data_IF_553178776958
#
_entry.id   IF_553178776958
#
_cell.length_a   1.000
_cell.length_b   1.000
_cell.length_c   1.000
_cell.angle_alpha   90.00
_cell.angle_beta   90.00
_cell.angle_gamma   90.00
#
_symmetry.space_group_name_H-M   'P 1'
#
loop_
_entity.id
_entity.type
_entity.pdbx_description
1 polymer ?
#
# COMPACT_ATOMS: atom_id res chain seq x y z
N UNK A 1 25.04 21.52 7.00
CA UNK A 1 24.69 21.67 5.75
C UNK A 1 22.94 20.31 6.28
N UNK A 2 22.44 21.20 5.20
CA UNK A 2 21.05 20.70 4.86
C UNK A 2 20.96 19.71 4.52
N UNK A 3 20.56 18.30 4.63
CA UNK A 3 20.45 16.75 4.12
C UNK A 3 21.36 16.28 3.80
N UNK A 4 21.51 15.14 3.31
CA UNK A 4 22.32 14.25 2.66
C UNK A 4 21.86 14.41 1.15
N UNK A 5 23.01 13.93 0.31
CA UNK A 5 22.84 14.03 -1.26
C UNK A 5 21.54 13.30 -2.03
N UNK A 6 21.09 12.34 -1.74
CA UNK A 6 20.35 11.88 -2.24
C UNK A 6 18.60 12.09 -1.86
N UNK A 7 18.15 12.52 -3.20
CA UNK A 7 16.47 13.35 -3.22
C UNK A 7 15.45 12.30 -3.60
N UNK A 8 15.93 10.50 -3.73
CA UNK A 8 14.85 9.34 -3.68
C UNK A 8 14.68 9.02 -2.83
N UNK A 9 13.43 8.98 -2.74
CA UNK A 9 12.21 8.28 -1.78
C UNK A 9 11.19 7.28 -2.51
N UNK A 10 10.56 7.09 -1.47
CA UNK A 10 9.07 6.41 -1.97
C UNK A 10 8.19 6.13 -0.46
N UNK A 11 6.86 6.06 -1.33
CA UNK A 11 5.74 6.17 -0.28
C UNK A 11 6.03 4.13 0.06
N UNK A 12 5.09 3.78 0.80
CA UNK A 12 5.50 2.41 1.12
C UNK A 12 3.49 2.10 2.06
N UNK A 13 2.74 1.24 1.11
CA UNK A 13 1.55 0.55 2.43
C UNK A 13 1.84 -0.70 2.63
N UNK A 14 2.52 -1.25 3.79
CA UNK A 14 2.40 -2.86 3.66
C UNK A 14 1.25 -3.34 4.84
N UNK A 15 0.43 -4.76 3.89
CA UNK A 15 -0.11 -5.52 5.06
C UNK A 15 0.55 -6.66 5.32
N UNK A 16 0.48 -7.21 6.03
CA UNK A 16 0.90 -8.33 6.96
C UNK A 16 -0.09 -8.75 7.56
N UNK A 17 -1.11 -10.21 6.94
CA UNK A 17 -1.82 -10.97 7.01
C UNK A 17 -1.14 -12.40 8.03
N UNK A 18 -1.37 -12.30 9.04
CA UNK A 18 -0.98 -13.72 10.07
C UNK A 18 -2.18 -14.16 10.42
N UNK A 19 -2.87 -15.61 10.22
CA UNK A 19 -4.09 -16.02 11.13
C UNK A 19 -5.08 -14.87 10.46
N UNK A 20 -6.01 -14.86 11.66
CA UNK A 20 -6.82 -13.72 11.98
C UNK A 20 -6.40 -11.80 12.14
N UNK A 21 -5.26 -12.02 11.95
CA UNK A 21 -4.64 -10.22 12.07
C UNK A 21 -4.41 -10.01 10.53
N UNK A 22 -4.48 -8.78 10.84
CA UNK A 22 -3.76 -7.95 9.78
C UNK A 22 -2.84 -6.60 10.27
N UNK A 23 -1.84 -6.66 9.97
CA UNK A 23 -0.95 -5.25 10.53
C UNK A 23 -0.95 -4.72 9.30
N UNK A 24 -1.12 -3.44 9.73
CA UNK A 24 -0.33 -2.37 8.73
C UNK A 24 0.33 -1.32 9.39
N UNK A 25 1.27 -1.60 8.44
CA UNK A 25 2.21 -0.05 8.44
C UNK A 25 2.35 0.83 7.05
N UNK A 26 2.12 2.23 7.27
CA UNK A 26 1.98 3.43 6.19
C UNK A 26 2.68 4.34 6.03
N UNK A 27 3.57 4.81 5.10
CA UNK A 27 4.06 6.07 4.47
C UNK A 27 3.72 6.90 3.32
N UNK A 28 3.38 7.85 3.60
CA UNK A 28 3.89 8.28 1.99
C UNK A 28 1.54 8.65 1.66
N UNK A 29 1.06 8.08 0.61
CA UNK A 29 0.10 8.67 0.35
C UNK A 29 -0.35 7.45 -1.11
N UNK A 30 0.04 6.42 -0.90
CA UNK A 30 -0.64 4.93 -1.15
C UNK A 30 -1.54 4.65 -0.13
N UNK A 31 -2.69 3.78 -0.39
CA UNK A 31 -3.38 3.74 0.54
C UNK A 31 -3.99 2.14 0.68
N UNK A 32 -4.54 1.78 2.13
CA UNK A 32 -5.08 0.41 2.12
C UNK A 32 -6.96 1.26 2.65
N UNK A 33 -7.78 0.35 1.67
CA UNK A 33 -9.37 0.30 1.93
C UNK A 33 -9.66 -1.23 2.12
N UNK A 34 -10.72 -1.67 3.40
CA UNK A 34 -11.22 -2.47 3.96
C UNK A 34 -12.38 -2.72 3.28
N UNK A 35 -12.94 -3.78 2.65
CA UNK A 35 -14.49 -3.95 2.02
C UNK A 35 -15.19 -4.81 3.45
N UNK A 36 -16.16 -4.12 4.21
CA UNK A 36 -16.98 -4.40 5.25
C UNK A 36 -18.18 -4.43 5.14
N UNK A 37 -19.02 -5.74 5.09
CA UNK A 37 -20.27 -5.74 5.07
C UNK A 37 -21.04 -6.03 6.48
N UNK A 38 -21.37 -5.03 6.67
CA UNK A 38 -21.88 -4.94 8.00
C UNK A 38 -23.07 -5.91 8.62
N UNK A 39 -23.68 -6.16 7.63
CA UNK A 39 -24.75 -7.32 8.14
C UNK A 39 -25.16 -8.47 6.26
N UNK A 40 -24.58 -9.46 6.84
CA UNK A 40 -25.01 -10.51 5.65
C UNK A 40 -25.89 -10.27 5.00
N UNK A 41 -27.16 -10.09 5.19
CA UNK A 41 -28.30 -9.73 4.46
C UNK A 41 -28.25 -8.78 3.93
N UNK A 42 -27.62 -7.60 4.38
CA UNK A 42 -27.16 -6.59 3.17
C UNK A 42 -26.74 -6.69 2.23
N UNK A 43 -26.52 -6.31 0.65
CA UNK A 43 -25.82 -6.53 -0.51
C UNK A 43 -24.82 -5.49 -0.50
N UNK A 44 -24.49 -4.66 0.56
CA UNK A 44 -24.05 -2.87 0.35
C UNK A 44 -22.54 -3.43 1.39
N UNK A 45 -21.46 -3.65 0.76
CA UNK A 45 -20.30 -3.34 1.22
C UNK A 45 -19.65 -1.98 1.22
N UNK A 46 -19.70 -1.93 2.66
CA UNK A 46 -18.98 -0.52 2.92
C UNK A 46 -17.12 -0.53 3.09
N UNK A 47 -16.95 0.69 2.35
CA UNK A 47 -15.24 0.95 2.10
C UNK A 47 -15.22 1.33 3.34
N UNK A 48 -13.97 0.91 3.94
CA UNK A 48 -13.33 1.74 5.18
C UNK A 48 -12.06 1.78 4.73
N UNK A 49 -11.69 3.42 4.68
CA UNK A 49 -10.30 3.60 4.90
C UNK A 49 -9.08 2.87 6.13
N UNK A 50 -7.77 2.58 5.75
CA UNK A 50 -7.61 1.87 7.28
C UNK A 50 -6.44 2.61 7.22
N UNK A 51 -5.82 3.25 6.27
CA UNK A 51 -4.70 4.74 6.25
C UNK A 51 -5.08 5.82 5.98
N UNK A 52 -4.43 6.55 7.08
CA UNK A 52 -4.95 8.12 6.09
C UNK A 52 -3.13 8.78 5.51
N UNK A 53 -3.67 9.55 4.48
CA UNK A 53 -2.74 9.76 3.70
C UNK A 53 -1.45 10.88 4.40
N UNK A 54 -0.56 11.12 4.06
CA UNK A 54 0.49 11.53 4.95
C UNK A 54 0.78 13.15 4.01
N UNK A 55 -0.56 14.23 3.82
CA UNK A 55 -0.73 15.10 3.38
C UNK A 55 0.50 16.21 4.13
N UNK A 56 1.14 17.13 3.34
CA UNK A 56 1.93 18.35 4.30
C UNK A 56 1.23 19.27 4.85
N UNK A 57 -0.35 19.54 4.50
CA UNK A 57 -1.11 20.55 5.06
C UNK A 57 -1.95 19.90 6.26
N UNK A 58 -1.93 18.71 6.00
CA UNK A 58 -3.04 18.28 7.56
C UNK A 58 -2.17 18.61 8.91
N UNK A 59 -3.00 19.06 10.28
CA UNK A 59 -2.28 19.60 10.51
C UNK A 59 -1.04 19.30 11.60
N UNK A 60 -1.07 18.07 11.69
CA UNK A 60 0.07 16.94 12.37
C UNK A 60 0.68 17.13 12.24
N UNK A 61 0.98 16.84 10.10
CA UNK A 61 2.16 17.10 9.52
C UNK A 61 2.79 17.95 9.25
N UNK A 62 1.78 19.21 9.16
CA UNK A 62 2.22 20.87 9.01
C UNK A 62 2.93 21.41 10.77
N UNK A 63 2.42 20.95 11.75
CA UNK A 63 3.24 21.40 13.52
C UNK A 63 4.21 20.99 12.93
N UNK A 64 4.54 19.07 12.70
CA UNK A 64 5.87 19.07 12.77
C UNK A 64 6.68 19.29 11.86
N UNK A 65 6.44 19.52 10.20
CA UNK A 65 7.22 19.78 9.39
C UNK A 65 7.74 21.51 10.35
N UNK A 66 7.28 22.42 10.16
CA UNK A 66 7.24 23.54 10.88
C UNK A 66 8.22 23.79 12.20
N UNK A 67 7.99 22.83 13.10
CA UNK A 67 8.79 22.72 14.06
C UNK A 67 10.13 22.13 13.99
N UNK A 68 10.61 21.81 12.94
CA UNK A 68 11.92 21.17 12.60
C UNK A 68 12.23 21.85 11.55
N UNK A 69 11.70 23.44 11.58
CA UNK A 69 12.50 24.26 10.76
C UNK A 69 12.39 24.17 9.11
N UNK A 70 11.90 22.91 8.80
CA UNK A 70 10.76 23.03 7.33
C UNK A 70 9.69 23.79 7.24
N UNK A 71 9.04 23.47 6.12
CA UNK A 71 7.78 24.36 5.59
C UNK A 71 7.45 23.93 4.11
N UNK A 72 6.11 24.22 4.81
CA UNK A 72 4.86 23.58 3.72
C UNK A 72 4.22 25.05 2.83
N UNK A 73 5.02 24.75 1.56
CA UNK A 73 4.09 25.78 0.14
C UNK A 73 3.30 25.16 -0.61
N UNK A 74 2.20 25.88 -0.71
CA UNK A 74 1.48 25.40 -1.72
C UNK A 74 1.79 25.69 -3.09
N UNK A 75 1.66 25.42 -4.27
CA UNK A 75 2.35 25.16 -5.58
C UNK A 75 1.28 24.87 -6.47
N UNK A 76 0.59 25.61 -7.25
CA UNK A 76 -0.78 25.37 -8.26
C UNK A 76 -1.50 24.23 -7.74
N UNK A 77 -2.62 24.69 -6.37
CA UNK A 77 -2.73 24.12 -5.66
C UNK A 77 -2.56 23.05 -4.99
N UNK A 78 -1.12 22.21 -4.71
CA UNK A 78 -0.80 21.06 -4.67
C UNK A 78 -0.07 21.75 -3.08
N UNK A 79 -0.04 21.43 -2.00
CA UNK A 79 0.97 21.97 -0.69
C UNK A 79 2.22 20.64 -0.79
N UNK A 80 3.28 21.48 -0.70
CA UNK A 80 4.69 20.91 -0.89
C UNK A 80 5.30 21.24 0.40
N UNK A 81 6.26 19.56 0.86
CA UNK A 81 7.66 20.33 1.62
C UNK A 81 8.52 20.76 0.97
N UNK A 82 9.23 21.85 1.64
CA UNK A 82 9.95 22.51 0.59
C UNK A 82 11.26 22.15 1.07
N UNK A 83 12.07 22.07 -0.37
CA UNK A 83 13.99 21.90 0.35
C UNK A 83 14.08 23.43 0.02
N UNK A 84 15.52 23.31 1.44
CA UNK A 84 16.29 24.77 0.94
C UNK A 84 17.50 24.44 1.39
N UNK A 85 17.74 24.68 0.24
CA UNK A 85 19.32 23.76 -0.25
C UNK A 85 20.00 25.71 -0.71
N UNK A 86 21.61 25.67 -0.59
CA UNK A 86 22.14 26.89 -1.42
C UNK A 86 22.27 27.00 -2.52
N UNK A 87 21.94 28.44 -2.80
CA UNK A 87 21.91 28.04 -4.48
C UNK A 87 22.74 27.35 -5.46
N UNK A 88 23.11 27.07 -6.49
CA UNK A 88 24.04 26.21 -7.36
C UNK A 88 25.29 26.80 -7.63
N UNK A 89 25.22 28.77 -7.86
CA UNK A 89 26.68 28.76 -7.51
C UNK A 89 27.51 29.26 -6.24
N UNK A 90 26.44 28.72 -5.09
CA UNK A 90 27.65 28.53 -4.13
C UNK A 90 28.76 27.83 -3.93
N UNK A 91 29.58 28.29 -3.95
CA UNK A 91 30.86 27.11 -3.30
C UNK A 91 31.54 27.63 -2.15
N UNK A 92 31.67 26.57 -1.34
CA UNK A 92 32.42 26.83 0.03
C UNK A 92 31.18 26.30 1.16
N UNK A 93 32.12 26.91 2.41
CA UNK A 93 30.47 26.74 3.53
C UNK A 93 29.09 27.29 3.80
N UNK A 94 28.45 26.67 4.30
CA UNK A 94 27.04 27.35 4.63
C UNK A 94 27.26 28.51 5.80
N UNK A 95 27.22 29.67 5.46
CA UNK A 95 27.16 30.67 6.75
C UNK A 95 25.52 31.16 6.85
N UNK A 96 25.11 32.04 7.50
CA UNK A 96 23.97 32.85 7.62
C UNK A 96 23.74 33.54 6.79
N UNK A 97 24.89 34.09 5.79
CA UNK A 97 24.55 35.37 4.43
C UNK A 97 24.58 34.62 3.30
N UNK A 98 24.42 33.25 3.58
CA UNK A 98 24.68 32.61 2.17
C UNK A 98 22.84 32.47 1.66
N UNK A 99 22.66 32.69 0.60
CA UNK A 99 21.83 32.74 -0.47
C UNK A 99 20.95 31.58 -0.76
N UNK A 100 19.86 30.86 0.17
CA UNK A 100 19.13 29.82 0.57
C UNK A 100 17.72 29.97 -0.92
N UNK A 101 17.92 28.81 -1.84
CA UNK A 101 16.60 28.52 -2.63
C UNK A 101 15.96 27.82 -1.68
N UNK A 102 14.52 28.25 -2.13
CA UNK A 102 13.25 27.48 -1.16
C UNK A 102 12.35 26.98 -2.74
N UNK A 103 12.45 25.21 -2.73
CA UNK A 103 11.99 24.83 -3.63
C UNK A 103 10.58 23.76 -3.23
N UNK A 104 9.61 23.82 -3.98
CA UNK A 104 8.10 23.04 -3.60
C UNK A 104 8.65 21.98 -4.08
N UNK A 105 8.94 20.88 -3.21
CA UNK A 105 9.67 19.75 -3.92
C UNK A 105 8.47 18.87 -3.57
N UNK A 106 8.12 17.66 -2.23
CA UNK A 106 7.47 16.75 -2.53
C UNK A 106 5.73 16.90 -1.91
N UNK A 107 4.53 16.12 -2.53
CA UNK A 107 3.65 16.37 -1.84
C UNK A 107 3.22 15.78 -1.14
N UNK A 108 4.04 14.62 -0.21
CA UNK A 108 4.03 14.16 0.11
C UNK A 108 4.64 14.37 1.95
N UNK A 109 4.08 14.18 3.17
CA UNK A 109 5.21 14.86 4.34
C UNK A 109 5.44 13.25 5.18
N UNK A 110 5.40 12.56 4.48
CA UNK A 110 6.58 11.00 4.96
C UNK A 110 6.36 10.30 4.30
N UNK A 111 8.07 9.82 3.80
CA UNK A 111 8.54 8.51 2.75
C UNK A 111 9.68 7.89 3.30
N UNK A 112 10.13 6.93 2.87
CA UNK A 112 11.46 6.03 2.84
C UNK A 112 12.11 6.77 2.14
N UNK A 113 13.43 7.08 2.56
CA UNK A 113 14.75 7.66 1.78
C UNK A 113 14.33 9.18 1.59
N UNK A 114 14.36 10.08 0.74
CA UNK A 114 14.62 11.74 0.79
C UNK A 114 15.24 11.98 1.74
N UNK A 115 16.48 11.58 1.99
CA UNK A 115 17.78 11.70 2.89
C UNK A 115 17.76 13.59 3.10
N UNK A 116 17.62 14.15 1.81
CA UNK A 116 17.91 15.44 1.61
C UNK A 116 16.74 16.65 2.51
N UNK A 117 15.96 15.99 3.20
CA UNK A 117 14.86 16.06 4.63
C UNK A 117 15.90 16.45 5.61
N UNK A 118 17.00 15.33 5.89
CA UNK A 118 17.79 15.30 7.22
C UNK A 118 18.58 16.46 7.42
N UNK A 119 18.00 16.53 8.70
CA UNK A 119 18.23 17.88 9.81
C UNK A 119 19.26 17.66 10.88
N UNK A 120 20.72 18.17 10.35
CA UNK A 120 21.58 17.88 11.53
C UNK A 120 21.50 18.19 12.77
N UNK A 121 20.72 19.47 12.87
CA UNK A 121 20.77 19.80 14.28
C UNK A 121 19.93 19.15 14.73
N UNK A 122 18.67 19.27 14.89
CA UNK A 122 17.60 18.31 15.65
C UNK A 122 18.07 16.84 15.25
N UNK A 123 18.54 16.77 14.43
CA UNK A 123 19.28 15.09 14.73
C UNK A 123 18.04 13.93 13.40
N UNK A 124 16.68 14.47 12.91
CA UNK A 124 15.44 13.92 12.35
C UNK A 124 15.46 14.72 11.04
N UNK A 125 14.22 13.95 10.21
CA UNK A 125 13.92 14.26 9.27
C UNK A 125 12.74 15.02 8.96
N UNK A 126 12.64 15.78 8.42
CA UNK A 126 11.31 16.73 8.05
C UNK A 126 10.67 16.08 6.76
N UNK A 127 10.85 15.16 6.34
CA UNK A 127 10.18 14.39 5.69
C UNK A 127 10.61 12.76 6.40
N UNK A 128 9.53 12.92 7.39
CA UNK A 128 9.22 11.84 8.34
C UNK A 128 9.69 10.35 7.42
N UNK A 129 10.39 9.24 7.76
CA UNK A 129 10.66 7.72 7.49
C UNK A 129 9.20 6.99 8.18
N UNK A 130 8.81 7.22 9.26
CA UNK A 130 8.47 6.94 10.61
C UNK A 130 6.32 6.51 10.10
N UNK A 131 5.99 4.99 9.95
CA UNK A 131 4.94 4.71 9.41
C UNK A 131 4.04 5.07 10.68
N UNK A 132 3.26 5.17 10.26
CA UNK A 132 1.76 5.04 11.18
C UNK A 132 1.43 3.38 11.12
N UNK A 133 1.17 2.57 12.38
CA UNK A 133 0.83 1.27 12.35
C UNK A 133 -0.24 1.05 12.75
N UNK A 134 -1.12 -0.34 12.91
CA UNK A 134 -2.59 -0.49 13.11
C UNK A 134 -2.82 -2.07 12.94
N UNK A 135 -3.36 -2.46 13.93
CA UNK A 135 -3.91 -3.94 13.84
C UNK A 135 -5.36 -3.78 14.22
N UNK A 136 -5.27 -4.92 13.36
CA UNK A 136 -6.52 -5.31 12.72
C UNK A 136 -7.36 -6.63 13.06
N UNK A 137 -8.63 -6.92 13.21
CA UNK A 137 -9.09 -8.28 13.49
C UNK A 137 -9.73 -8.86 12.20
N UNK A 138 -9.43 -9.72 10.97
CA UNK A 138 -9.95 -10.20 10.17
C UNK A 138 -10.96 -11.39 10.36
N UNK A 139 -12.41 -10.39 10.22
CA UNK A 139 -13.59 -11.26 10.50
C UNK A 139 -14.01 -11.52 8.98
N UNK A 140 -13.56 -13.19 8.29
CA UNK A 140 -14.47 -13.40 6.86
C UNK A 140 -15.72 -13.73 6.66
N UNK A 141 -16.46 -13.43 7.64
CA UNK A 141 -18.46 -13.04 7.49
C UNK A 141 -18.40 -11.33 7.19
N UNK A 142 -17.88 -11.04 7.32
CA UNK A 142 -18.13 -9.30 7.30
C UNK A 142 -17.05 -8.60 6.66
N UNK A 143 -15.55 -9.14 6.76
CA UNK A 143 -15.01 -8.58 5.52
C UNK A 143 -14.91 -9.15 4.39
N UNK A 144 -14.60 -8.21 2.96
CA UNK A 144 -14.71 -9.19 2.16
C UNK A 144 -13.51 -8.54 0.85
N UNK A 145 -12.98 -7.74 1.19
CA UNK A 145 -12.13 -6.80 0.46
C UNK A 145 -11.29 -6.25 1.13
N UNK A 146 -9.26 -6.55 0.68
CA UNK A 146 -8.43 -5.84 1.02
C UNK A 146 -8.02 -4.96 0.06
N UNK A 147 -7.91 -3.54 -0.80
CA UNK A 147 -7.59 -3.26 -1.25
C UNK A 147 -6.10 -2.18 -1.14
N UNK A 148 -5.23 -2.62 -1.78
CA UNK A 148 -4.22 -1.69 -1.62
C UNK A 148 -3.91 -0.95 -2.88
N UNK A 149 -3.68 0.43 -2.75
CA UNK A 149 -3.06 1.12 -4.00
C UNK A 149 -2.39 2.56 -3.94
N UNK A 150 -1.75 2.95 -5.39
CA UNK A 150 -0.82 3.70 -5.17
C UNK A 150 -1.98 5.27 -5.63
N UNK A 151 -1.40 6.35 -5.18
CA UNK A 151 -2.29 7.49 -5.40
C UNK A 151 -2.51 7.53 -6.59
N UNK A 152 -2.04 7.30 -7.67
CA UNK A 152 -2.38 6.56 -9.36
C UNK A 152 -3.57 6.46 -9.06
N UNK A 153 -4.13 5.42 -8.74
CA UNK A 153 -5.81 4.70 -8.11
C UNK A 153 -6.27 5.69 -7.45
N UNK A 154 -5.95 5.96 -6.16
CA UNK A 154 -7.06 6.49 -5.38
C UNK A 154 -7.24 7.81 -5.81
N UNK A 155 -6.64 8.65 -6.30
CA UNK A 155 -7.08 9.72 -7.08
C UNK A 155 -8.09 10.02 -8.10
N UNK A 156 -8.11 8.74 -8.42
CA UNK A 156 -9.27 8.66 -9.54
C UNK A 156 -10.59 7.88 -9.16
N UNK A 157 -10.14 6.61 -8.56
CA UNK A 157 -11.32 5.93 -7.64
C UNK A 157 -11.04 5.95 -6.60
N UNK A 158 -12.47 6.78 -5.83
CA UNK A 158 -12.83 6.75 -4.55
C UNK A 158 -12.65 5.27 -3.74
N UNK A 159 -12.68 5.45 -2.53
CA UNK A 159 -12.89 4.16 -1.65
C UNK A 159 -13.98 3.40 -1.85
N UNK A 160 -15.41 3.85 -2.03
CA UNK A 160 -16.54 3.33 -2.32
C UNK A 160 -16.62 2.81 -3.74
N UNK A 161 -16.07 3.51 -4.37
CA UNK A 161 -16.33 3.12 -6.06
C UNK A 161 -15.38 1.88 -6.08
N UNK A 162 -14.31 1.73 -5.79
CA UNK A 162 -13.64 0.33 -5.89
C UNK A 162 -13.85 -0.25 -4.95
N UNK A 163 -14.54 -0.74 -4.07
CA UNK A 163 -15.62 -2.07 -2.97
C UNK A 163 -16.90 -2.08 -3.89
N UNK A 164 -17.87 -1.47 -4.55
CA UNK A 164 -18.91 -2.04 -5.04
C UNK A 164 -18.02 -2.02 -6.79
N UNK A 165 -17.06 -1.61 -7.20
CA UNK A 165 -16.61 -2.13 -8.63
C UNK A 165 -15.94 -3.82 -8.58
N UNK A 166 -15.18 -4.08 -7.19
CA UNK A 166 -14.69 -5.16 -6.55
C UNK A 166 -16.15 -6.52 -7.03
N UNK A 167 -17.11 -5.61 -6.25
CA UNK A 167 -18.61 -6.40 -5.70
C UNK A 167 -19.23 -6.66 -7.14
N UNK A 168 -19.33 -6.05 -7.81
CA UNK A 168 -19.68 -6.20 -9.04
C UNK A 168 -19.58 -6.93 -10.26
N UNK A 169 -17.63 -7.04 -10.29
CA UNK A 169 -17.04 -8.06 -11.27
C UNK A 169 -17.39 -9.56 -10.51
N UNK A 170 -16.97 -9.70 -9.21
CA UNK A 170 -17.27 -11.22 -8.48
C UNK A 170 -18.68 -11.43 -9.44
N UNK A 171 -19.78 -11.14 -8.72
CA UNK A 171 -20.91 -11.30 -9.14
C UNK A 171 -20.83 -11.73 -10.69
N UNK A 172 -20.60 -10.23 -11.33
CA UNK A 172 -20.61 -11.11 -13.04
C UNK A 172 -19.99 -12.34 -13.38
N UNK A 173 -18.76 -12.09 -12.78
CA UNK A 173 -17.89 -13.85 -12.43
C UNK A 173 -18.70 -14.99 -12.38
N UNK A 174 -19.35 -15.11 -11.63
CA UNK A 174 -20.93 -15.86 -10.80
C UNK A 174 -21.50 -16.24 -11.97
N UNK A 175 -21.96 -15.11 -12.32
CA UNK A 175 -23.36 -15.76 -13.59
C UNK A 175 -22.78 -15.85 -14.61
N UNK A 176 -21.15 -15.09 -15.24
CA UNK A 176 -21.15 -15.73 -16.58
C UNK A 176 -20.15 -16.55 -16.83
N UNK A 177 -19.59 -17.05 -16.21
CA UNK A 177 -18.82 -18.11 -15.97
C UNK A 177 -17.69 -17.70 -16.18
N UNK A 178 -16.95 -16.83 -16.78
CA UNK A 178 -15.81 -16.17 -17.40
C UNK A 178 -15.56 -14.40 -17.46
N UNK A 179 -14.87 -14.37 -16.38
CA UNK A 179 -13.96 -12.90 -15.69
C UNK A 179 -12.69 -13.34 -16.46
N UNK A 180 -12.44 -12.81 -17.69
CA UNK A 180 -11.26 -12.68 -18.38
C UNK A 180 -10.00 -11.90 -17.49
N UNK A 181 -10.53 -11.54 -16.50
CA UNK A 181 -9.64 -10.24 -16.38
C UNK A 181 -9.90 -10.42 -14.07
N UNK A 182 -8.44 -10.06 -13.74
CA UNK A 182 -8.72 -9.91 -12.83
C UNK A 182 -9.12 -8.40 -11.83
N UNK A 183 -9.56 -8.53 -10.54
CA UNK A 183 -10.33 -7.48 -9.88
C UNK A 183 -9.20 -6.30 -9.70
N UNK A 184 -7.50 -6.47 -9.35
CA UNK A 184 -7.08 -5.24 -9.64
C UNK A 184 -6.66 -4.51 -10.79
N UNK A 185 -7.06 -5.30 -12.34
CA UNK A 185 -6.43 -4.77 -13.69
C UNK A 185 -7.70 -4.52 -14.05
N UNK A 186 -9.01 -4.41 -13.30
CA UNK A 186 -9.97 -3.72 -13.60
C UNK A 186 -10.21 -2.51 -13.35
N UNK A 187 -9.67 -2.18 -11.88
CA UNK A 187 -9.50 -1.35 -10.90
C UNK A 187 -8.64 -0.08 -11.51
N UNK A 188 -7.14 -0.59 -12.22
CA UNK A 188 -6.21 -0.17 -12.68
C UNK A 188 -6.80 0.41 -14.00
N UNK A 189 -7.57 -0.36 -14.62
CA UNK A 189 -8.08 -0.28 -16.46
C UNK A 189 -9.19 0.81 -16.02
N UNK A 190 -10.04 1.24 -15.04
CA UNK A 190 -10.51 2.41 -14.45
C UNK A 190 -10.19 3.23 -14.01
N UNK A 191 -9.15 3.18 -13.38
CA UNK A 191 -8.74 4.68 -13.19
C UNK A 191 -7.64 5.13 -14.26
N UNK A 192 -6.68 4.08 -15.16
CA UNK A 192 -6.25 4.59 -16.40
C UNK A 192 -7.54 5.83 -17.58
N UNK A 193 -8.72 5.17 -17.45
CA UNK A 193 -9.55 5.76 -18.40
C UNK A 193 -10.07 6.45 -17.83
N UNK A 194 -10.56 6.97 -16.27
CA UNK A 194 -10.46 8.34 -15.74
C UNK A 194 -9.76 9.58 -15.70
N UNK A 195 -8.40 9.10 -15.56
CA UNK A 195 -7.21 10.11 -15.65
C UNK A 195 -7.02 10.48 -17.67
N UNK A 196 -7.67 10.09 -18.47
CA UNK A 196 -7.58 9.66 -19.98
C UNK A 196 -9.17 10.88 -19.90
N UNK A 197 -10.05 10.58 -19.40
CA UNK A 197 -11.11 11.48 -19.83
C UNK A 197 -11.34 12.93 -18.86
N UNK A 198 -10.23 13.36 -17.79
CA UNK A 198 -10.04 14.25 -17.41
C UNK A 198 -8.62 14.91 -17.90
N UNK A 199 -8.56 14.85 -19.42
CA UNK A 199 -7.26 14.97 -19.93
C UNK A 199 -5.86 15.34 -19.21
N UNK A 200 -5.63 14.19 -17.93
CA UNK A 200 -4.69 14.67 -17.08
C UNK A 200 -3.88 13.53 -17.52
N UNK A 201 -2.21 13.51 -17.26
CA UNK A 201 -1.31 12.93 -17.17
C UNK A 201 -1.62 11.54 -16.63
N UNK A 202 -1.77 10.55 -16.94
CA UNK A 202 -1.95 9.16 -15.57
C UNK A 202 -0.40 9.10 -14.86
N UNK A 203 -0.84 9.19 -13.93
CA UNK A 203 0.51 8.85 -13.20
C UNK A 203 0.74 6.91 -12.82
N UNK A 204 1.57 6.69 -12.18
CA UNK A 204 2.09 4.79 -11.75
C UNK A 204 0.84 4.77 -11.21
N UNK A 205 -0.08 3.82 -12.15
CA UNK A 205 -1.46 3.10 -11.23
C UNK A 205 -1.10 1.81 -10.76
N UNK A 206 -1.11 1.38 -9.50
CA UNK A 206 -0.82 0.12 -8.70
C UNK A 206 -2.06 -0.48 -8.23
N UNK A 207 -2.40 -1.45 -8.00
CA UNK A 207 -3.51 -1.72 -7.25
C UNK A 207 -3.41 -3.61 -7.04
N UNK A 208 -3.42 -3.43 -5.75
CA UNK A 208 -3.44 -5.14 -5.31
C UNK A 208 -5.00 -5.51 -4.57
N UNK A 209 -5.54 -6.68 -5.06
CA UNK A 209 -6.84 -6.39 -4.04
C UNK A 209 -6.48 -8.26 -4.02
N UNK A 210 -7.26 -8.18 -2.62
CA UNK A 210 -7.07 -9.36 -1.45
C UNK A 210 -9.29 -9.77 -1.31
N UNK A 211 -9.21 -10.53 -2.01
CA UNK A 211 -10.70 -10.69 -1.92
C UNK A 211 -10.38 -11.87 -0.57
N UNK A 212 -11.28 -11.94 0.39
CA UNK A 212 -11.75 -12.63 1.67
C UNK A 212 -12.69 -13.59 1.79
N UNK A 213 -12.82 -15.01 1.17
CA UNK A 213 -13.84 -15.88 1.15
C UNK A 213 -13.67 -16.95 2.28
N UNK A 214 -14.84 -17.38 2.85
CA UNK A 214 -15.28 -18.64 3.98
C UNK A 214 -14.75 -19.64 2.97
N UNK A 215 -13.93 -20.58 3.95
CA UNK A 215 -13.16 -22.19 3.07
C UNK A 215 -14.72 -22.96 2.60
N UNK A 216 -15.38 -23.02 2.16
CA UNK A 216 -16.79 -23.47 1.75
C UNK A 216 -16.67 -22.94 -0.22
N UNK A 217 -16.22 -22.67 -0.60
CA UNK A 217 -16.14 -22.13 -1.96
C UNK A 217 -14.61 -23.13 -2.63
N UNK A 218 -14.37 -24.33 -2.95
CA UNK A 218 -13.72 -24.82 -3.63
C UNK A 218 -14.38 -24.77 -5.08
N UNK A 219 -14.60 -23.57 -5.81
CA UNK A 219 -14.44 -23.51 -7.52
C UNK A 219 -12.77 -23.80 -8.03
N UNK A 220 -13.07 -24.12 -9.32
CA UNK A 220 -11.69 -24.54 -9.87
C UNK A 220 -11.37 -22.66 -10.34
N UNK A 221 -10.56 -22.52 -10.40
CA UNK A 221 -10.01 -21.30 -10.28
C UNK A 221 -8.72 -20.97 -11.29
N UNK A 222 -8.56 -20.92 -12.28
CA UNK A 222 -7.87 -20.90 -13.26
C UNK A 222 -7.67 -19.91 -13.89
N UNK A 223 -6.72 -19.01 -13.63
CA UNK A 223 -6.02 -17.40 -14.11
C UNK A 223 -4.97 -17.52 -13.21
N UNK A 224 -4.04 -17.66 -14.61
CA UNK A 224 -2.14 -16.85 -14.38
C UNK A 224 -1.87 -15.42 -13.52
N UNK A 225 -2.95 -14.45 -13.35
CA UNK A 225 -3.26 -13.61 -12.56
C UNK A 225 -3.38 -13.46 -11.17
N UNK A 226 -3.91 -14.58 -10.31
CA UNK A 226 -4.68 -14.60 -9.39
C UNK A 226 -3.52 -15.66 -8.17
N UNK A 227 -3.43 -15.40 -7.18
CA UNK A 227 -2.96 -16.39 -6.01
C UNK A 227 -3.95 -16.86 -5.14
N UNK A 228 -4.36 -17.89 -5.02
CA UNK A 228 -5.12 -18.57 -3.75
C UNK A 228 -4.16 -18.85 -2.51
N UNK A 229 -4.83 -18.75 -1.01
CA UNK A 229 -3.44 -18.63 0.04
C UNK A 229 -4.72 -19.47 0.84
N UNK A 230 -4.55 -20.73 1.39
CA UNK A 230 -5.22 -21.14 2.45
C UNK A 230 -4.80 -20.85 3.80
N UNK A 231 -5.26 -19.72 4.34
CA UNK A 231 -4.74 -19.74 6.10
C UNK A 231 -5.07 -20.64 7.11
N UNK A 232 -5.42 -21.75 6.48
CA UNK A 232 -6.11 -22.53 7.35
C UNK A 232 -4.85 -23.61 7.75
N UNK A 233 -3.81 -23.60 6.59
CA UNK A 233 -2.74 -24.96 6.40
C UNK A 233 -1.52 -23.95 7.05
N UNK A 234 -1.39 -24.65 8.22
CA UNK A 234 -0.41 -24.65 8.93
C UNK A 234 0.57 -25.26 8.55
N UNK A 235 1.61 -25.97 8.30
CA UNK A 235 2.94 -26.88 7.70
C UNK A 235 2.27 -27.91 7.76
N UNK A 236 2.23 -29.03 6.47
CA UNK A 236 1.77 -30.17 6.34
C UNK A 236 3.05 -30.91 5.81
N UNK A 237 4.03 -31.10 7.37
CA UNK A 237 5.58 -31.99 6.91
C UNK A 237 5.17 -33.48 6.17
N UNK A 238 5.51 -33.42 4.89
CA UNK A 238 5.26 -34.35 4.19
C UNK A 238 6.82 -35.22 3.94
N UNK A 239 7.36 -35.51 5.26
CA UNK A 239 8.45 -36.60 4.46
C UNK A 239 8.54 -37.61 4.87
N UNK A 240 8.30 -38.38 4.10
CA UNK A 240 9.16 -40.08 4.51
C UNK A 240 10.16 -40.14 4.81
N UNK A 241 10.43 -40.39 6.11
CA UNK A 241 11.31 -40.95 7.71
C UNK A 241 10.95 -40.76 8.28
N UNK A 242 10.96 -42.22 9.08
CA UNK A 242 10.95 -42.26 10.61
C UNK A 242 11.88 -41.72 11.45
N UNK A 243 11.45 -40.93 12.55
CA UNK A 243 11.87 -40.91 13.98
C UNK A 243 11.43 -39.96 14.78
N UNK A 244 11.06 -40.67 16.16
CA UNK A 244 10.58 -40.27 17.26
C UNK A 244 10.61 -39.37 17.83
N UNK A 245 10.35 -38.35 18.11
CA UNK A 245 10.37 -37.05 19.18
C UNK A 245 8.96 -36.73 19.41
N UNK A 246 8.84 -36.72 20.79
CA UNK A 246 7.49 -36.07 21.57
C UNK A 246 7.10 -35.05 21.42
N UNK A 247 6.25 -34.51 21.33
CA UNK A 247 5.37 -32.73 21.42
C UNK A 247 5.68 -32.18 22.45
N UNK A 248 6.29 -31.00 22.90
CA UNK A 248 6.21 -30.17 23.69
C UNK A 248 4.93 -29.25 23.73
N UNK A 249 4.46 -29.08 24.80
CA UNK A 249 2.87 -28.58 24.96
C UNK A 249 2.60 -27.13 25.05
N UNK A 250 2.84 -26.22 23.52
CA UNK A 250 2.71 -25.00 23.47
C UNK A 250 1.57 -25.01 22.26
N UNK A 251 0.62 -25.59 22.56
CA UNK A 251 -0.09 -26.24 20.71
C UNK A 251 -1.74 -25.35 21.12
N UNK A 252 -2.01 -23.79 21.17
CA UNK A 252 -3.50 -23.97 21.06
C UNK A 252 -4.06 -24.84 19.62
N UNK A 253 -5.20 -25.14 19.80
CA UNK A 253 -5.99 -26.37 19.45
C UNK A 253 -5.95 -25.72 17.80
N UNK A 254 -5.97 -26.80 16.87
CA UNK A 254 -6.47 -26.22 15.46
C UNK A 254 -7.48 -25.69 15.13
N UNK A 255 -7.73 -24.72 14.82
CA UNK A 255 -9.15 -23.67 14.32
C UNK A 255 -9.53 -23.93 12.80
N UNK A 256 -10.58 -24.99 12.36
CA UNK A 256 -10.78 -25.46 11.02
C UNK A 256 -11.33 -23.83 10.27
N UNK A 257 -10.61 -22.78 9.70
CA UNK A 257 -10.57 -21.47 9.06
C UNK A 257 -9.56 -21.33 7.94
N UNK A 258 -9.39 -20.67 6.47
CA UNK A 258 -9.45 -20.05 5.70
C UNK A 258 -8.99 -19.93 4.09
N UNK A 259 -9.22 -19.21 3.40
CA UNK A 259 -9.25 -18.93 2.27
C UNK A 259 -8.36 -17.21 1.49
N UNK A 260 -7.79 -16.99 1.18
CA UNK A 260 -7.98 -15.84 0.79
C UNK A 260 -7.31 -15.82 -0.63
N UNK A 261 -8.10 -15.09 -1.98
CA UNK A 261 -7.67 -14.53 -3.05
C UNK A 261 -6.73 -13.48 -3.24
N UNK A 262 -5.39 -13.71 -3.86
CA UNK A 262 -4.55 -12.18 -4.12
C UNK A 262 -5.09 -11.82 -5.51
N UNK A 263 -5.28 -10.85 -6.35
CA UNK A 263 -4.79 -10.47 -7.80
C UNK A 263 -4.08 -9.40 -7.89
N UNK A 264 -2.97 -9.78 -8.89
CA UNK A 264 -1.93 -8.58 -8.90
C UNK A 264 -1.61 -8.62 -10.65
N UNK A 265 -1.22 -7.29 -10.93
CA UNK A 265 -0.67 -7.37 -12.16
C UNK A 265 1.09 -7.29 -12.71
N UNK A 266 1.27 -8.48 -13.21
CA UNK A 266 2.77 -8.92 -13.53
C UNK A 266 3.48 -7.78 -14.04
N UNK A 267 4.57 -7.12 -13.75
CA UNK A 267 5.61 -6.14 -14.51
C UNK A 267 5.65 -6.38 -15.83
N UNK A 268 4.89 -5.56 -16.70
CA UNK A 268 5.32 -5.45 -18.38
C UNK A 268 7.15 -5.39 -18.18
N UNK A 269 7.54 -6.38 -18.78
CA UNK A 269 8.67 -6.66 -19.44
C UNK A 269 9.27 -5.80 -19.85
N UNK A 270 10.93 -5.62 -20.12
CA UNK A 270 11.80 -4.38 -19.74
C UNK A 270 11.75 -3.81 -21.19
N UNK A 271 12.03 -2.43 -21.18
CA UNK A 271 13.69 -1.71 -21.75
C UNK A 271 14.25 -0.83 -20.98
N UNK A 272 15.61 -0.66 -20.77
CA UNK A 272 16.37 0.26 -20.58
C UNK A 272 16.26 1.99 -19.86
N UNK A 273 17.33 1.53 -18.74
CA UNK A 273 17.61 2.82 -17.94
C UNK A 273 16.91 4.09 -17.15
N UNK A 274 17.34 3.27 -15.78
CA UNK A 274 17.09 4.52 -14.70
C UNK A 274 16.16 5.80 -14.19
N UNK A 275 15.74 5.57 -13.07
CA UNK A 275 15.83 4.85 -12.16
C UNK A 275 14.47 5.33 -10.91
N UNK A 276 13.33 5.00 -10.75
CA UNK A 276 12.24 5.02 -9.54
C UNK A 276 12.02 4.02 -9.50
N UNK A 277 11.53 3.39 -8.11
CA UNK A 277 11.00 2.08 -7.47
C UNK A 277 9.74 1.44 -8.67
N UNK A 278 10.23 0.49 -9.06
CA UNK A 278 9.27 -0.99 -9.35
C UNK A 278 8.95 -1.73 -8.26
N UNK A 279 7.84 -2.44 -8.21
CA UNK A 279 7.23 -3.41 -7.67
C UNK A 279 6.38 -3.20 -6.22
N UNK A 280 5.23 -3.51 -7.34
CA UNK A 280 4.02 -3.90 -5.96
C UNK A 280 4.60 -5.61 -5.86
N UNK A 281 5.04 -5.84 -4.73
CA UNK A 281 5.24 -7.42 -4.19
C UNK A 281 4.53 -7.90 -2.80
N UNK A 282 4.48 -9.54 -3.65
CA UNK A 282 3.64 -9.88 -2.78
C UNK A 282 4.99 -11.13 -1.83
N UNK A 283 5.49 -10.81 -0.77
CA UNK A 283 6.33 -11.68 -0.34
C UNK A 283 5.92 -12.58 0.72
N UNK A 284 6.81 -13.63 0.42
CA UNK A 284 6.41 -14.71 1.58
C UNK A 284 7.45 -15.63 1.84
N UNK A 285 7.59 -15.05 3.72
CA UNK A 285 8.52 -16.31 4.18
C UNK A 285 7.56 -17.04 5.43
N UNK A 286 6.79 -17.65 5.04
CA UNK A 286 6.16 -18.44 6.17
C UNK A 286 4.68 -19.17 5.32
N UNK A 287 4.34 -20.69 5.11
CA UNK A 287 3.20 -20.41 5.25
C UNK A 287 1.76 -19.96 5.40
N UNK A 288 2.51 -19.56 6.51
CA UNK A 288 0.73 -18.96 7.67
C UNK A 288 1.55 -17.29 7.31
N UNK A 289 2.15 -16.56 6.71
CA UNK A 289 2.69 -15.13 6.54
C UNK A 289 2.14 -14.68 4.89
N UNK A 290 1.33 -13.58 4.79
CA UNK A 290 1.30 -13.00 3.76
C UNK A 290 1.84 -11.40 3.91
N UNK A 291 2.61 -11.08 3.10
CA UNK A 291 2.84 -9.85 2.63
C UNK A 291 2.95 -9.08 1.60
N UNK A 292 1.87 -8.20 1.61
CA UNK A 292 1.61 -7.51 0.50
C UNK A 292 1.96 -5.76 0.60
N UNK A 293 3.00 -5.18 -0.47
CA UNK A 293 3.97 -4.18 -0.35
C UNK A 293 3.28 -3.15 -1.72
N UNK A 294 2.90 -1.86 -1.43
CA UNK A 294 2.56 -0.97 -2.48
C UNK A 294 3.61 -0.06 -1.99
#
# INVERSE_FOLDING_TARGET
MTGLPSTSGTTASVVIIRGSRMYVAHVGDSGVVLGVQDDPKDDFVRAVEVTQDHKPELPKERERIEGLGGSVINKSGVNRVVWKRPRLSHNGPVRRSTVIDQIPFLAVARALGDLWSYDFYSGEFVVSPEPDTSVHTIDPQKHKYIILGSDGLWNMIPPQDAISMCQDHEEKKYFMGEARQSCARMLVGRALGRWRQRMLRADNTSAIVICIAPLRERGRWDGDEELVLNLAEGPSYSSPDSSSLSPSRCCTPPLKVRALRVSFLPPLAPWSNQSSARESAILREAPDLTVCII
#
